data_IF_263628976501
#
_entry.id   IF_263628976501
#
_cell.length_a   1.000
_cell.length_b   1.000
_cell.length_c   1.000
_cell.angle_alpha   90.00
_cell.angle_beta   90.00
_cell.angle_gamma   90.00
#
_symmetry.space_group_name_H-M   'P 1'
#
loop_
_entity.id
_entity.type
_entity.pdbx_description
1 polymer ?
#
# COMPACT_ATOMS: atom_id res chain seq x y z
N UNK A 1 -35.59 26.88 11.50
CA UNK A 1 -34.43 25.89 10.66
C UNK A 1 -35.42 24.66 10.16
N UNK A 2 -34.77 23.67 9.27
CA UNK A 2 -35.59 22.72 8.66
C UNK A 2 -35.85 21.66 9.79
N UNK A 3 -36.98 21.22 9.57
CA UNK A 3 -37.51 20.42 10.54
C UNK A 3 -37.11 19.01 9.61
N UNK A 4 -36.41 17.85 10.47
CA UNK A 4 -36.65 16.44 9.95
C UNK A 4 -37.84 15.53 9.45
N UNK A 5 -37.82 14.68 8.68
CA UNK A 5 -38.94 14.33 7.88
C UNK A 5 -39.53 13.46 9.04
N UNK A 6 -38.79 12.73 10.14
CA UNK A 6 -38.62 11.98 11.34
C UNK A 6 -39.74 13.02 12.65
N UNK A 7 -39.86 14.00 12.71
CA UNK A 7 -40.57 15.22 13.24
C UNK A 7 -42.03 15.52 12.69
N UNK A 8 -41.73 15.65 11.68
CA UNK A 8 -43.16 15.35 10.84
C UNK A 8 -44.15 14.23 10.60
N UNK A 9 -43.53 12.65 10.60
CA UNK A 9 -44.33 11.46 11.11
C UNK A 9 -44.26 11.66 12.21
N UNK A 10 -43.98 12.02 13.40
CA UNK A 10 -44.78 11.91 14.97
C UNK A 10 -45.29 13.13 14.98
N UNK A 11 -45.71 14.37 14.05
CA UNK A 11 -46.50 15.07 14.27
C UNK A 11 -47.58 15.08 13.70
N UNK A 12 -47.49 13.89 12.37
CA UNK A 12 -48.67 13.30 11.42
C UNK A 12 -49.41 12.50 12.32
N UNK A 13 -48.77 11.64 13.91
CA UNK A 13 -49.46 10.54 14.35
C UNK A 13 -48.94 8.82 13.56
N UNK A 14 -48.12 9.29 12.61
CA UNK A 14 -47.55 7.95 11.73
C UNK A 14 -46.73 7.56 12.75
N UNK A 15 -46.29 7.69 13.44
CA UNK A 15 -44.82 7.38 14.69
C UNK A 15 -45.25 7.56 16.18
N UNK A 16 -45.81 6.66 17.21
CA UNK A 16 -45.62 6.75 18.54
C UNK A 16 -44.12 7.25 19.00
N UNK A 17 -44.04 8.35 19.86
CA UNK A 17 -42.95 8.74 20.40
C UNK A 17 -42.24 7.95 21.31
N UNK A 18 -41.09 7.48 21.89
CA UNK A 18 -40.84 6.46 23.28
C UNK A 18 -40.55 7.07 24.21
N UNK A 19 -41.19 6.53 25.80
CA UNK A 19 -40.47 6.58 26.53
C UNK A 19 -39.24 6.51 27.51
N UNK A 20 -38.08 7.53 27.55
CA UNK A 20 -37.22 7.41 27.67
C UNK A 20 -37.52 7.64 29.48
N UNK A 21 -36.45 6.21 29.76
CA UNK A 21 -36.33 5.88 31.36
C UNK A 21 -34.96 7.69 32.04
N UNK A 22 -35.47 8.11 33.06
CA UNK A 22 -34.74 9.13 34.23
C UNK A 22 -33.49 8.11 34.45
N UNK A 23 -32.35 8.75 34.00
CA UNK A 23 -31.46 8.51 34.88
C UNK A 23 -30.88 9.74 35.94
N UNK A 24 -30.90 9.76 37.01
CA UNK A 24 -30.40 10.97 38.33
C UNK A 24 -29.33 11.34 38.10
N UNK A 25 -29.61 12.82 38.25
CA UNK A 25 -28.23 13.36 38.32
C UNK A 25 -27.82 13.27 40.08
N UNK A 26 -26.38 13.54 39.64
CA UNK A 26 -25.67 13.84 41.82
C UNK A 26 -24.73 14.36 40.81
N UNK A 27 -23.88 15.64 42.18
CA UNK A 27 -23.28 16.37 41.91
C UNK A 27 -21.85 16.38 42.00
N UNK A 28 -20.87 17.06 41.63
CA UNK A 28 -19.33 17.83 41.89
C UNK A 28 -19.21 17.74 43.11
N UNK A 29 -18.36 16.91 43.78
CA UNK A 29 -17.06 17.87 45.08
C UNK A 29 -16.12 17.44 45.04
N UNK A 30 -15.20 18.22 45.70
CA UNK A 30 -13.51 18.19 45.43
C UNK A 30 -13.14 18.00 47.18
N UNK A 31 -12.50 16.83 47.15
CA UNK A 31 -10.85 17.18 48.14
C UNK A 31 -9.81 16.37 47.48
N UNK A 32 -8.56 16.77 48.25
CA UNK A 32 -7.14 16.11 48.31
C UNK A 32 -7.27 15.26 49.76
N UNK A 33 -6.30 14.47 49.78
CA UNK A 33 -5.77 14.23 50.89
C UNK A 33 -5.33 12.42 51.54
N UNK A 34 -4.01 12.46 51.15
CA UNK A 34 -3.44 11.38 52.15
C UNK A 34 -4.23 9.63 52.58
N UNK A 35 -2.61 9.47 52.44
CA UNK A 35 -1.98 8.26 52.93
C UNK A 35 -2.65 6.96 53.72
N UNK A 36 -1.34 5.82 53.49
CA UNK A 36 -1.17 4.53 54.10
C UNK A 36 -1.61 3.21 53.95
N UNK A 37 -0.62 2.40 53.21
CA UNK A 37 -0.38 1.28 53.66
C UNK A 37 -0.97 0.27 54.51
N UNK A 38 -1.42 -0.54 53.85
CA UNK A 38 -1.43 -2.30 54.44
C UNK A 38 -2.19 -3.38 53.84
N UNK A 39 -1.13 -4.66 52.97
CA UNK A 39 -0.33 -5.82 53.64
C UNK A 39 -1.34 -7.15 54.22
N UNK A 40 -1.42 -8.20 53.12
CA UNK A 40 -1.45 -9.35 53.69
C UNK A 40 -3.02 -10.21 53.15
N UNK A 41 -2.39 -11.30 52.64
CA UNK A 41 -3.62 -12.79 52.09
C UNK A 41 -3.45 -13.65 53.33
N UNK A 42 -4.40 -14.90 54.11
CA UNK A 42 -4.18 -15.83 53.08
C UNK A 42 -5.79 -16.64 52.84
N UNK A 43 -5.66 -17.08 51.62
CA UNK A 43 -6.45 -18.89 51.45
C UNK A 43 -7.57 -19.01 52.33
N UNK A 44 -8.28 -19.85 51.47
CA UNK A 44 -8.64 -21.03 51.46
C UNK A 44 -9.94 -21.46 50.76
N UNK A 45 -10.89 -22.78 50.56
CA UNK A 45 -9.95 -23.96 49.56
C UNK A 45 -11.25 -24.76 49.24
N UNK A 46 -11.62 -24.88 48.87
CA UNK A 46 -12.74 -26.70 47.82
C UNK A 46 -13.06 -26.78 46.08
N UNK A 47 -12.44 -27.56 45.99
CA UNK A 47 -12.64 -28.95 45.86
C UNK A 47 -14.57 -29.02 44.69
N UNK A 48 -13.56 -29.98 43.18
CA UNK A 48 -14.52 -31.22 42.38
C UNK A 48 -15.87 -30.94 42.20
N UNK A 49 -16.63 -31.43 41.17
CA UNK A 49 -16.27 -32.08 40.35
C UNK A 49 -16.51 -31.89 38.75
N UNK A 50 -16.27 -32.14 37.48
CA UNK A 50 -15.79 -33.34 36.55
C UNK A 50 -17.08 -34.13 36.53
N UNK A 51 -17.05 -33.86 34.90
CA UNK A 51 -18.17 -34.69 34.09
C UNK A 51 -17.36 -34.96 32.63
N UNK A 52 -16.89 -36.05 32.48
CA UNK A 52 -17.02 -36.20 30.05
C UNK A 52 -18.30 -36.10 29.76
N UNK A 53 -18.15 -36.22 28.38
CA UNK A 53 -18.79 -36.76 26.98
C UNK A 53 -18.53 -36.27 25.65
N UNK A 54 -17.87 -37.47 25.19
CA UNK A 54 -18.11 -37.80 23.85
C UNK A 54 -18.50 -39.39 23.71
N UNK A 55 -18.90 -39.74 22.53
CA UNK A 55 -19.27 -39.28 21.05
C UNK A 55 -20.79 -40.01 20.96
N UNK A 56 -21.31 -40.03 19.82
CA UNK A 56 -21.87 -40.85 18.61
C UNK A 56 -22.54 -40.37 17.16
N UNK A 57 -22.08 -41.37 16.39
CA UNK A 57 -22.74 -41.27 14.88
C UNK A 57 -23.81 -41.35 14.27
N UNK A 58 -24.27 -40.96 13.70
CA UNK A 58 -25.47 -41.54 12.16
C UNK A 58 -25.37 -41.22 11.32
N UNK A 59 -25.67 -41.89 10.68
CA UNK A 59 -25.49 -42.28 8.65
C UNK A 59 -27.24 -41.73 7.36
N UNK A 60 -26.85 -41.09 6.72
CA UNK A 60 -27.43 -41.55 5.33
C UNK A 60 -28.17 -40.18 4.55
N UNK A 61 -28.77 -40.13 3.82
CA UNK A 61 -28.45 -40.64 2.77
C UNK A 61 -29.36 -40.58 1.27
N UNK A 62 -28.98 -39.70 0.08
CA UNK A 62 -29.69 -39.53 -1.21
C UNK A 62 -30.88 -38.66 -1.29
N UNK A 63 -31.27 -38.04 -2.62
CA UNK A 63 -30.69 -38.07 -4.21
C UNK A 63 -31.76 -37.00 -4.63
N UNK A 64 -30.64 -36.14 -5.47
CA UNK A 64 -30.86 -35.77 -6.96
C UNK A 64 -32.02 -35.37 -7.50
N UNK A 65 -32.05 -34.59 -8.27
CA UNK A 65 -31.01 -33.86 -9.52
C UNK A 65 -32.29 -32.91 -10.62
N UNK A 66 -31.96 -31.75 -11.37
CA UNK A 66 -30.81 -31.41 -11.95
C UNK A 66 -30.31 -29.82 -11.97
N UNK A 67 -29.60 -28.87 -12.71
CA UNK A 67 -28.72 -29.09 -13.75
C UNK A 67 -29.66 -28.74 -15.27
N UNK A 68 -29.23 -27.76 -16.34
CA UNK A 68 -29.18 -26.87 -16.94
C UNK A 68 -29.59 -25.44 -16.48
N UNK A 69 -28.12 -24.70 -16.95
CA UNK A 69 -27.08 -24.60 -17.02
C UNK A 69 -26.75 -23.16 -18.73
N UNK A 70 -26.26 -22.46 -17.56
CA UNK A 70 -25.60 -20.95 -18.20
C UNK A 70 -24.01 -21.24 -17.89
N UNK A 71 -23.22 -20.93 -19.19
CA UNK A 71 -21.65 -21.10 -18.92
C UNK A 71 -21.10 -20.33 -18.46
N UNK A 72 -20.05 -20.17 -17.34
CA UNK A 72 -19.14 -19.90 -17.27
C UNK A 72 -17.59 -19.68 -16.96
N UNK A 73 -17.40 -18.95 -18.28
CA UNK A 73 -15.50 -19.43 -18.30
C UNK A 73 -14.41 -18.95 -17.70
N UNK A 74 -14.17 -19.68 -16.55
CA UNK A 74 -13.21 -19.66 -15.22
C UNK A 74 -11.79 -19.75 -15.39
N UNK A 75 -11.14 -19.64 -16.48
CA UNK A 75 -9.63 -20.14 -16.54
C UNK A 75 -8.68 -19.83 -15.66
N UNK A 76 -8.34 -20.56 -14.46
CA UNK A 76 -8.05 -20.02 -13.64
C UNK A 76 -6.39 -20.41 -13.56
N UNK A 77 -5.83 -19.03 -13.62
CA UNK A 77 -3.99 -19.53 -13.72
C UNK A 77 -3.65 -20.20 -12.19
N UNK A 78 -3.32 -21.30 -12.49
CA UNK A 78 -2.41 -21.87 -11.03
C UNK A 78 -0.87 -21.27 -11.08
N UNK A 79 -0.51 -21.07 -10.05
CA UNK A 79 1.11 -20.68 -9.81
C UNK A 79 1.80 -21.97 -9.60
N UNK A 80 3.10 -22.06 -10.74
CA UNK A 80 3.57 -23.34 -11.20
C UNK A 80 4.39 -24.08 -9.82
N UNK A 81 4.12 -25.22 -9.26
CA UNK A 81 4.81 -25.58 -8.58
C UNK A 81 6.47 -26.54 -8.86
N UNK A 82 7.32 -25.98 -8.52
CA UNK A 82 8.60 -26.21 -8.64
C UNK A 82 9.00 -26.89 -6.90
N UNK A 83 9.24 -27.99 -6.75
CA UNK A 83 9.49 -28.64 -5.48
C UNK A 83 10.78 -28.08 -5.38
N UNK A 84 10.84 -27.59 -3.94
CA UNK A 84 12.06 -27.37 -3.16
C UNK A 84 13.03 -28.26 -2.80
N UNK A 85 14.78 -27.85 -3.54
CA UNK A 85 15.55 -28.31 -2.79
C UNK A 85 15.79 -28.09 -1.60
N UNK A 86 16.62 -29.45 -1.05
CA UNK A 86 17.20 -29.36 0.45
C UNK A 86 18.05 -28.87 0.80
N UNK A 87 18.03 -27.55 0.44
CA UNK A 87 18.93 -26.67 0.87
C UNK A 87 18.13 -24.82 1.04
N UNK A 88 16.98 -25.27 0.59
CA UNK A 88 16.41 -23.16 0.23
C UNK A 88 15.62 -23.00 1.59
N UNK A 89 16.04 -23.78 3.07
CA UNK A 89 16.17 -23.61 4.27
C UNK A 89 16.75 -22.14 4.98
N UNK A 90 18.29 -22.75 4.44
CA UNK A 90 19.09 -22.31 5.33
C UNK A 90 20.10 -20.83 4.48
N UNK A 91 19.57 -20.71 3.25
CA UNK A 91 19.50 -19.15 2.58
C UNK A 91 18.43 -18.23 3.38
N UNK A 92 17.81 -18.12 3.94
CA UNK A 92 16.44 -18.05 4.48
C UNK A 92 16.83 -16.85 5.49
N UNK A 93 17.95 -17.29 6.08
CA UNK A 93 18.36 -16.65 7.47
C UNK A 93 18.70 -15.28 7.68
N UNK A 94 18.66 -14.80 6.28
CA UNK A 94 18.99 -12.82 6.11
C UNK A 94 17.69 -12.89 5.37
N UNK A 95 16.42 -12.12 6.05
CA UNK A 95 15.43 -11.72 5.74
C UNK A 95 15.35 -10.01 5.64
N UNK A 96 16.69 -9.76 6.56
CA UNK A 96 17.01 -8.19 6.23
C UNK A 96 18.18 -8.49 5.54
N UNK A 97 18.10 -7.40 4.05
CA UNK A 97 19.44 -6.78 3.42
C UNK A 97 19.04 -5.08 3.50
N UNK A 98 20.32 -4.66 3.79
CA UNK A 98 20.18 -3.13 3.99
C UNK A 98 20.28 -2.35 2.45
N UNK A 99 20.30 -1.12 2.39
CA UNK A 99 19.95 -0.77 0.96
C UNK A 99 19.01 -0.59 0.26
N UNK A 100 19.01 -0.71 -1.52
CA UNK A 100 18.13 -0.42 -2.11
C UNK A 100 17.47 -2.28 -2.17
N UNK A 101 16.40 -2.54 -2.03
CA UNK A 101 15.70 -3.55 -1.35
C UNK A 101 14.69 -3.61 -3.28
N UNK A 102 14.32 -2.14 -3.69
CA UNK A 102 13.78 -2.03 -5.05
C UNK A 102 13.93 -0.59 -5.70
N UNK A 103 13.93 -0.78 -6.47
CA UNK A 103 13.60 0.74 -7.48
C UNK A 103 12.94 0.47 -9.10
N UNK A 104 12.34 1.55 -9.00
CA UNK A 104 11.53 1.77 -10.39
C UNK A 104 10.77 2.93 -10.75
N UNK A 105 10.22 2.85 -11.58
CA UNK A 105 9.17 3.79 -12.43
C UNK A 105 8.02 4.18 -10.94
N UNK A 106 7.54 5.50 -10.87
CA UNK A 106 6.54 5.48 -10.14
C UNK A 106 5.52 6.59 -11.01
N UNK A 107 4.12 6.46 -11.05
CA UNK A 107 2.79 7.35 -11.49
C UNK A 107 2.09 7.41 -10.61
N UNK A 108 1.64 8.28 -10.08
CA UNK A 108 0.56 9.20 -9.56
C UNK A 108 -0.51 9.72 -10.44
N UNK A 109 -1.84 9.12 -9.81
CA UNK A 109 -3.42 8.71 -10.84
C UNK A 109 -4.17 9.61 -10.10
N UNK A 110 -5.04 10.27 -9.71
CA UNK A 110 -6.24 10.79 -9.73
C UNK A 110 -7.41 9.74 -10.36
N UNK A 111 -8.72 9.91 -9.37
CA UNK A 111 -9.73 9.37 -10.24
C UNK A 111 -11.36 10.34 -9.89
N UNK A 112 -11.94 10.77 -11.25
CA UNK A 112 -12.89 11.54 -10.85
C UNK A 112 -13.79 10.74 -10.23
N UNK A 113 -15.37 11.41 -9.74
CA UNK A 113 -16.09 11.30 -8.38
C UNK A 113 -17.26 10.49 -9.78
N UNK A 114 -18.10 9.46 -9.00
CA UNK A 114 -18.91 8.71 -10.37
C UNK A 114 -19.72 9.01 -10.71
N UNK A 115 -20.27 10.10 -12.02
CA UNK A 115 -21.14 11.08 -12.50
C UNK A 115 -20.40 11.95 -12.48
N UNK A 116 -18.87 12.55 -12.56
CA UNK A 116 -18.61 13.50 -12.44
C UNK A 116 -17.69 13.58 -13.46
N UNK A 117 -17.53 15.01 -14.90
CA UNK A 117 -16.96 14.60 -15.62
C UNK A 117 -15.41 15.78 -15.64
N UNK A 118 -15.92 16.21 -15.24
CA UNK A 118 -15.02 17.95 -14.70
C UNK A 118 -14.88 17.35 -13.54
N UNK A 119 -13.44 17.94 -13.35
CA UNK A 119 -13.01 17.96 -11.89
C UNK A 119 -12.40 19.46 -11.55
N UNK A 120 -12.35 19.94 -10.63
CA UNK A 120 -11.95 21.21 -10.17
C UNK A 120 -11.35 21.47 -8.63
N UNK A 121 -11.29 20.33 -8.12
CA UNK A 121 -11.23 20.15 -6.49
C UNK A 121 -10.48 18.85 -6.44
N UNK A 122 -9.63 19.17 -5.26
CA UNK A 122 -9.66 17.72 -4.36
C UNK A 122 -10.85 16.93 -4.13
N UNK A 123 -12.00 17.54 -3.80
CA UNK A 123 -13.61 16.83 -3.35
C UNK A 123 -13.75 16.02 -4.84
N UNK A 124 -13.60 16.99 -5.91
CA UNK A 124 -14.29 16.13 -6.72
C UNK A 124 -13.22 14.74 -7.37
N UNK A 125 -12.47 14.26 -6.73
CA UNK A 125 -12.07 12.97 -6.91
C UNK A 125 -12.79 12.02 -5.98
N UNK A 126 -12.86 10.89 -6.14
CA UNK A 126 -12.77 9.94 -5.98
C UNK A 126 -11.87 9.07 -4.79
N UNK A 127 -10.83 8.28 -5.86
CA UNK A 127 -9.78 7.75 -5.13
C UNK A 127 -8.39 8.38 -5.98
N UNK A 128 -7.22 8.62 -5.00
CA UNK A 128 -5.75 8.82 -5.49
C UNK A 128 -4.84 7.48 -5.34
N UNK A 129 -4.45 7.39 -6.51
CA UNK A 129 -3.60 6.08 -7.05
C UNK A 129 -1.65 6.37 -6.83
N UNK A 130 -0.92 5.35 -6.21
CA UNK A 130 0.60 5.35 -6.78
C UNK A 130 0.58 3.66 -7.61
N UNK A 131 0.79 4.30 -8.35
CA UNK A 131 1.58 3.01 -9.58
C UNK A 131 2.63 2.83 -9.61
N UNK A 132 3.46 1.81 -8.35
CA UNK A 132 4.73 1.17 -8.91
C UNK A 132 5.50 0.28 -10.05
N UNK A 133 6.14 0.54 -10.44
CA UNK A 133 6.58 -0.22 -11.73
C UNK A 133 8.03 -0.87 -11.26
N UNK A 134 8.16 -1.85 -10.72
CA UNK A 134 9.81 -2.58 -10.70
C UNK A 134 10.12 -2.53 -11.63
N UNK A 135 11.69 -2.09 -11.30
CA UNK A 135 12.88 -1.71 -12.42
C UNK A 135 13.99 -2.89 -12.57
N UNK A 136 14.73 -3.56 -13.02
CA UNK A 136 16.38 -3.61 -12.51
C UNK A 136 17.56 -2.63 -12.28
N UNK A 137 18.03 -2.17 -11.65
CA UNK A 137 18.98 -1.25 -11.29
C UNK A 137 19.61 -1.28 -12.96
N UNK A 138 20.17 0.61 -13.35
CA UNK A 138 20.29 0.86 -14.41
C UNK A 138 21.60 0.00 -15.22
N UNK A 139 22.86 0.19 -14.00
CA UNK A 139 24.16 -1.13 -14.31
C UNK A 139 23.99 -1.97 -14.72
N UNK A 140 22.62 -2.98 -14.42
CA UNK A 140 22.72 -4.05 -14.58
C UNK A 140 22.32 -4.09 -16.51
N UNK A 141 21.43 -3.51 -17.06
CA UNK A 141 21.07 -3.29 -18.75
C UNK A 141 22.41 -3.11 -19.13
N UNK A 142 23.30 -2.17 -18.57
CA UNK A 142 24.24 -1.72 -19.32
C UNK A 142 25.43 -2.91 -20.05
N UNK A 143 25.09 -3.90 -18.93
CA UNK A 143 26.36 -5.42 -19.46
C UNK A 143 25.60 -6.18 -20.70
N UNK A 144 24.14 -6.13 -20.72
CA UNK A 144 23.60 -6.81 -21.67
C UNK A 144 23.78 -6.41 -23.06
N UNK A 145 23.48 -4.89 -23.84
CA UNK A 145 23.59 -4.64 -24.56
C UNK A 145 24.98 -4.57 -25.37
N UNK A 146 25.52 -5.25 -24.93
CA UNK A 146 27.35 -5.07 -25.30
C UNK A 146 27.17 -6.38 -25.74
N UNK A 147 26.20 -7.77 -25.90
CA UNK A 147 26.25 -8.61 -26.12
C UNK A 147 25.58 -8.78 -27.94
N UNK A 148 26.32 -7.89 -28.51
CA UNK A 148 26.09 -7.82 -29.78
C UNK A 148 27.17 -8.07 -30.57
N UNK A 149 28.09 -8.20 -30.38
CA UNK A 149 29.26 -8.37 -31.05
C UNK A 149 29.76 -9.90 -30.55
N UNK A 150 30.10 -10.40 -31.82
CA UNK A 150 31.27 -11.63 -32.24
C UNK A 150 31.20 -12.25 -30.65
N UNK A 151 31.27 -13.83 -30.45
CA UNK A 151 31.69 -14.53 -29.51
C UNK A 151 33.31 -14.73 -29.77
N UNK A 152 33.94 -14.08 -28.24
CA UNK A 152 35.28 -14.61 -27.76
C UNK A 152 35.14 -15.84 -27.09
N UNK A 153 36.28 -17.13 -27.32
CA UNK A 153 36.81 -17.69 -26.44
C UNK A 153 37.66 -17.13 -25.24
N UNK A 154 37.47 -16.81 -24.44
CA UNK A 154 37.86 -16.77 -23.53
C UNK A 154 37.41 -16.24 -22.01
N UNK A 155 37.27 -16.82 -20.93
CA UNK A 155 37.30 -16.67 -19.88
C UNK A 155 38.09 -15.57 -18.97
N UNK A 156 38.58 -14.79 -19.66
CA UNK A 156 39.12 -13.15 -19.45
C UNK A 156 38.55 -12.56 -18.10
N UNK A 157 39.48 -11.78 -16.93
CA UNK A 157 38.76 -11.41 -15.91
C UNK A 157 38.21 -10.78 -15.91
N UNK A 158 36.82 -10.49 -15.00
CA UNK A 158 35.90 -9.26 -15.08
C UNK A 158 36.18 -8.69 -14.47
N UNK A 159 36.28 -7.27 -15.25
CA UNK A 159 36.39 -6.26 -15.14
C UNK A 159 35.45 -5.41 -14.42
N UNK A 160 35.82 -5.25 -12.87
CA UNK A 160 35.46 -4.90 -11.72
C UNK A 160 35.11 -3.29 -11.65
N UNK A 161 34.04 -2.78 -12.58
CA UNK A 161 33.39 -1.32 -13.04
C UNK A 161 33.14 -1.10 -11.48
N UNK A 162 34.00 0.10 -11.04
CA UNK A 162 33.51 0.72 -10.14
C UNK A 162 31.84 1.32 -10.39
N UNK A 163 31.25 0.91 -9.40
CA UNK A 163 29.85 1.68 -9.20
C UNK A 163 29.63 3.66 -8.84
N UNK A 164 29.33 4.22 -9.69
CA UNK A 164 29.00 5.44 -8.84
C UNK A 164 28.30 4.92 -7.46
N UNK A 165 28.20 6.02 -6.50
CA UNK A 165 27.38 6.10 -4.77
C UNK A 165 25.96 6.06 -4.74
N UNK A 166 25.21 5.78 -4.84
CA UNK A 166 24.08 5.02 -4.63
C UNK A 166 23.41 4.78 -5.99
N UNK A 167 24.07 3.95 -7.02
CA UNK A 167 23.48 3.57 -8.52
C UNK A 167 22.46 2.54 -7.90
N UNK A 168 22.89 1.84 -6.99
CA UNK A 168 21.85 0.62 -6.74
C UNK A 168 20.27 1.17 -6.60
N UNK A 169 20.09 2.53 -6.43
CA UNK A 169 18.89 3.26 -6.56
C UNK A 169 18.13 3.62 -7.45
N UNK A 170 19.22 3.55 -9.01
CA UNK A 170 18.75 4.41 -10.07
C UNK A 170 18.12 2.96 -10.31
N UNK A 171 16.73 3.11 -11.13
CA UNK A 171 16.40 1.79 -12.15
C UNK A 171 16.35 2.53 -13.84
N UNK A 172 16.62 1.17 -14.00
CA UNK A 172 16.96 1.11 -15.69
C UNK A 172 15.98 1.51 -16.56
N UNK A 173 16.23 2.47 -16.92
CA UNK A 173 15.25 3.15 -18.29
C UNK A 173 14.33 2.29 -18.55
N UNK A 174 12.51 3.04 -18.92
CA UNK A 174 11.73 1.77 -19.25
C UNK A 174 12.73 1.74 -20.85
N UNK A 175 11.90 0.41 -21.19
CA UNK A 175 11.61 -0.51 -22.46
C UNK A 175 10.21 -0.28 -22.70
N UNK A 176 9.76 0.38 -23.21
CA UNK A 176 8.48 0.67 -23.79
C UNK A 176 7.69 0.06 -24.66
N UNK A 177 8.51 -0.77 -25.38
CA UNK A 177 8.06 -2.15 -26.22
C UNK A 177 7.57 -3.83 -24.99
N UNK A 178 8.00 -3.46 -24.35
CA UNK A 178 7.48 -4.78 -23.61
C UNK A 178 6.13 -4.63 -23.16
N UNK A 179 5.09 -5.10 -23.67
CA UNK A 179 4.08 -6.06 -23.10
C UNK A 179 3.59 -6.35 -21.47
N UNK A 180 4.88 -6.65 -20.97
CA UNK A 180 4.92 -7.61 -19.83
C UNK A 180 5.61 -6.46 -18.36
N UNK A 181 5.13 -6.10 -17.59
CA UNK A 181 5.72 -5.01 -16.84
C UNK A 181 4.94 -5.46 -15.42
N UNK A 182 6.23 -5.95 -14.41
CA UNK A 182 5.57 -6.02 -12.72
C UNK A 182 5.13 -4.56 -12.84
N UNK A 183 3.56 -4.77 -11.88
CA UNK A 183 3.17 -3.29 -11.52
C UNK A 183 2.47 -3.53 -9.81
N UNK A 184 2.14 -2.59 -8.92
CA UNK A 184 1.42 -2.70 -8.20
C UNK A 184 0.89 -1.21 -7.90
N UNK A 185 -0.83 -1.14 -7.86
CA UNK A 185 -1.40 0.10 -8.09
C UNK A 185 -2.25 -0.04 -6.67
N UNK A 186 -1.54 1.21 -5.57
CA UNK A 186 -1.58 1.72 -4.16
C UNK A 186 -2.85 2.43 -4.48
N UNK A 187 -3.39 2.34 -3.85
CA UNK A 187 -4.75 3.28 -3.54
C UNK A 187 -4.14 4.28 -2.28
N UNK A 188 -4.44 5.20 -2.26
CA UNK A 188 -3.84 5.84 -0.42
C UNK A 188 -5.55 6.64 -0.23
N UNK A 189 -5.85 6.28 0.88
CA UNK A 189 -7.32 6.12 1.91
C UNK A 189 -7.24 7.79 2.05
N UNK A 190 -6.49 8.72 1.87
CA UNK A 190 -6.83 10.09 1.81
C UNK A 190 -6.63 10.56 0.25
N UNK A 191 -6.85 11.28 -0.37
CA UNK A 191 -7.18 12.21 -1.79
C UNK A 191 -5.81 13.11 -2.38
N UNK A 192 -4.86 12.93 -1.35
CA UNK A 192 -3.52 13.32 -1.12
C UNK A 192 -2.90 12.69 -0.67
N UNK A 193 -0.83 12.83 -0.95
CA UNK A 193 0.08 12.23 -0.22
C UNK A 193 0.40 13.01 1.10
N UNK A 194 0.82 11.85 2.64
CA UNK A 194 1.03 12.78 3.63
C UNK A 194 2.39 14.15 3.38
N UNK A 195 1.65 14.90 3.90
CA UNK A 195 2.85 16.29 4.11
C UNK A 195 3.76 16.15 5.37
N UNK A 196 4.91 15.99 4.98
CA UNK A 196 6.13 15.91 6.06
C UNK A 196 6.39 17.47 6.97
N UNK A 197 5.78 18.28 6.96
CA UNK A 197 5.44 19.80 7.58
C UNK A 197 4.19 20.08 8.04
N UNK A 198 3.29 18.82 7.52
CA UNK A 198 1.72 18.73 8.23
C UNK A 198 1.55 19.50 9.93
N UNK A 199 0.83 20.30 10.26
CA UNK A 199 0.18 20.59 10.93
C UNK A 199 -0.32 20.05 12.13
N UNK A 200 -0.88 18.72 12.46
CA UNK A 200 -1.14 17.98 12.63
C UNK A 200 -0.73 17.09 14.06
N UNK A 201 -0.62 18.25 15.31
CA UNK A 201 -1.35 18.38 16.52
C UNK A 201 -0.66 18.81 17.55
N UNK A 202 -1.32 19.88 18.44
CA UNK A 202 -0.62 20.55 19.29
C UNK A 202 0.21 19.82 20.35
N UNK A 203 1.37 19.98 21.03
CA UNK A 203 2.30 19.70 22.25
C UNK A 203 3.32 18.29 21.65
N UNK A 204 2.59 17.61 20.55
CA UNK A 204 3.57 16.60 20.54
C UNK A 204 3.84 16.38 18.21
N UNK A 205 4.52 16.82 18.05
CA UNK A 205 5.00 17.00 16.54
C UNK A 205 4.68 15.20 15.80
N UNK A 206 3.52 15.27 15.43
CA UNK A 206 3.39 13.71 14.86
C UNK A 206 3.39 13.70 13.70
N UNK A 207 4.08 12.65 12.94
CA UNK A 207 4.37 13.10 11.69
C UNK A 207 2.94 12.81 11.02
N UNK A 208 2.53 13.21 9.82
CA UNK A 208 1.43 12.83 9.36
C UNK A 208 1.33 11.41 8.81
N UNK A 209 0.18 10.69 8.65
CA UNK A 209 0.54 9.13 8.69
C UNK A 209 -0.86 8.60 7.94
N UNK A 210 -0.82 8.05 6.36
CA UNK A 210 -2.18 7.58 5.79
C UNK A 210 -2.33 6.28 5.42
N UNK A 211 -3.40 5.89 5.67
CA UNK A 211 -3.57 4.50 4.92
C UNK A 211 -3.47 4.26 3.89
N UNK A 212 -2.43 3.44 3.27
CA UNK A 212 -2.96 2.84 1.36
C UNK A 212 -3.15 1.81 1.28
N UNK A 213 -3.60 1.03 0.31
CA UNK A 213 -3.97 -0.58 0.28
C UNK A 213 -3.38 -1.11 -1.55
N UNK A 214 -2.79 -1.82 -1.22
CA UNK A 214 -2.16 -2.85 -2.67
C UNK A 214 -3.97 -2.92 -3.44
N UNK A 215 -4.49 -2.03 -4.38
CA UNK A 215 -5.67 -3.13 -4.87
C UNK A 215 -5.58 -3.62 -6.31
N UNK A 216 -4.40 -3.24 -6.60
CA UNK A 216 -4.02 -4.08 -7.83
C UNK A 216 -2.78 -4.64 -8.20
N UNK A 217 -2.65 -5.62 -8.32
CA UNK A 217 -1.27 -6.16 -8.71
C UNK A 217 -0.74 -7.24 -9.93
N UNK A 218 0.13 -7.16 -10.46
CA UNK A 218 0.39 -7.99 -12.38
C UNK A 218 1.78 -7.82 -13.07
N UNK A 219 1.50 -8.74 -14.06
CA UNK A 219 2.46 -8.47 -15.00
C UNK A 219 1.44 -7.61 -16.11
N UNK A 220 0.39 -7.62 -16.18
CA UNK A 220 -0.24 -7.50 -17.96
C UNK A 220 -0.46 -6.28 -17.75
N UNK A 221 -0.09 -5.42 -18.64
CA UNK A 221 -0.42 -4.77 -18.74
C UNK A 221 -1.78 -3.22 -19.26
N UNK A 222 -2.32 -4.61 -19.82
CA UNK A 222 -3.89 -4.32 -20.70
C UNK A 222 -4.62 -4.30 -19.27
N UNK A 223 -4.33 -5.40 -18.41
CA UNK A 223 -5.12 -5.59 -17.26
C UNK A 223 -4.89 -4.33 -16.53
N UNK A 224 -4.07 -3.67 -16.16
CA UNK A 224 -3.62 -2.18 -15.55
C UNK A 224 -3.92 -1.34 -16.49
N UNK A 225 -3.97 -0.95 -17.82
CA UNK A 225 -4.98 0.08 -18.79
C UNK A 225 -6.41 -0.27 -18.55
N UNK A 226 -7.19 -1.23 -18.24
CA UNK A 226 -8.48 -1.50 -18.48
C UNK A 226 -9.15 -1.33 -16.98
N UNK A 227 -8.31 -1.68 -16.01
CA UNK A 227 -8.20 -0.85 -14.49
C UNK A 227 -8.00 0.27 -14.29
N UNK A 228 -7.53 0.72 -15.19
CA UNK A 228 -7.61 2.35 -14.95
C UNK A 228 -8.72 3.40 -15.77
N UNK A 229 -9.21 2.45 -17.33
CA UNK A 229 -10.11 2.75 -17.51
C UNK A 229 -11.55 3.76 -17.60
N UNK A 230 -12.06 4.38 -18.50
CA UNK A 230 -13.50 4.33 -17.81
C UNK A 230 -14.55 2.96 -17.62
N UNK A 231 -15.86 3.72 -16.83
CA UNK A 231 -16.50 2.51 -16.31
C UNK A 231 -17.97 2.56 -16.30
N UNK A 232 -18.86 2.12 -17.06
CA UNK A 232 -20.06 2.61 -17.26
C UNK A 232 -20.92 1.19 -16.59
N UNK A 233 -21.45 1.37 -15.70
CA UNK A 233 -22.39 0.11 -14.97
C UNK A 233 -23.81 0.61 -14.47
N UNK A 234 -24.79 -0.34 -14.62
CA UNK A 234 -26.04 -0.11 -13.97
C UNK A 234 -26.45 -0.38 -12.30
N UNK A 235 -26.85 0.68 -12.09
CA UNK A 235 -27.56 0.25 -10.79
C UNK A 235 -29.00 0.02 -9.97
N UNK A 236 -29.14 -0.95 -9.24
CA UNK A 236 -30.70 -1.20 -8.91
C UNK A 236 -31.21 0.38 -8.25
N UNK A 237 -31.01 1.62 -8.26
CA UNK A 237 -31.77 2.28 -7.40
C UNK A 237 -31.12 4.13 -7.61
N UNK A 238 -30.10 3.57 -8.82
CA UNK A 238 -29.51 5.24 -9.40
C UNK A 238 -29.54 4.82 -10.44
N UNK A 239 -30.07 4.23 -11.48
CA UNK A 239 -29.72 3.56 -12.90
C UNK A 239 -28.37 3.38 -13.29
N UNK A 240 -28.34 3.97 -14.76
CA UNK A 240 -26.81 4.08 -15.03
C UNK A 240 -25.77 5.04 -14.27
N UNK A 241 -24.73 4.50 -13.92
CA UNK A 241 -23.60 5.28 -13.16
C UNK A 241 -22.40 5.07 -14.34
N UNK A 242 -21.70 6.26 -14.87
CA UNK A 242 -20.34 6.84 -15.36
C UNK A 242 -19.08 7.26 -14.62
N UNK A 243 -18.21 6.59 -14.35
CA UNK A 243 -16.75 6.96 -13.73
C UNK A 243 -15.92 6.65 -14.73
N UNK A 244 -15.42 7.74 -15.18
CA UNK A 244 -14.88 8.56 -16.01
C UNK A 244 -13.05 7.68 -16.19
N UNK A 245 -12.56 7.70 -16.77
CA UNK A 245 -10.92 7.76 -16.57
C UNK A 245 -10.04 8.04 -15.35
N UNK A 246 -8.98 7.25 -14.99
CA UNK A 246 -7.87 7.69 -13.74
C UNK A 246 -7.19 9.09 -14.66
N UNK A 247 -6.62 9.81 -14.25
CA UNK A 247 -5.94 10.41 -14.98
C UNK A 247 -4.35 11.19 -14.36
N UNK A 248 -3.40 10.85 -14.83
CA UNK A 248 -1.83 11.21 -14.86
C UNK A 248 -2.07 12.26 -14.16
N UNK A 249 -0.74 12.91 -13.35
CA UNK A 249 -0.84 13.86 -13.10
C UNK A 249 0.90 14.05 -12.26
N UNK A 250 1.46 12.81 -12.24
CA UNK A 250 3.08 13.26 -12.26
C UNK A 250 3.16 11.58 -12.69
N UNK A 251 4.72 11.46 -13.20
CA UNK A 251 5.71 10.48 -13.46
C UNK A 251 6.87 10.58 -12.81
N UNK A 252 7.74 9.31 -12.36
CA UNK A 252 9.20 9.68 -11.61
C UNK A 252 9.69 8.68 -11.34
N UNK A 253 10.80 8.80 -10.66
CA UNK A 253 11.75 7.51 -10.41
C UNK A 253 11.83 7.54 -8.48
N UNK A 254 11.54 6.07 -8.59
CA UNK A 254 11.35 5.16 -6.72
C UNK A 254 12.62 4.77 -6.16
N UNK A 255 12.81 4.74 -5.11
CA UNK A 255 13.49 3.65 -4.77
C UNK A 255 13.01 3.32 -3.28
N UNK A 256 12.84 2.01 -2.67
CA UNK A 256 12.36 1.48 -1.63
C UNK A 256 13.56 0.69 -1.24
N UNK A 257 14.22 1.31 0.38
CA UNK A 257 15.59 1.47 1.10
C UNK A 257 15.14 0.99 2.41
N UNK A 258 16.18 0.01 3.03
CA UNK A 258 16.07 -0.61 4.27
C UNK A 258 17.80 0.44 4.79
N UNK A 259 17.32 1.17 5.50
CA UNK A 259 18.00 1.77 6.57
C UNK A 259 18.54 1.50 7.79
N UNK A 260 19.37 0.89 8.29
CA UNK A 260 20.27 0.37 9.70
C UNK A 260 20.20 1.07 10.68
N UNK A 261 19.49 0.58 11.60
CA UNK A 261 19.10 1.09 13.00
C UNK A 261 20.52 0.45 13.56
N UNK A 262 20.61 1.19 14.78
CA UNK A 262 21.26 0.36 15.75
C UNK A 262 20.88 -0.42 16.52
N UNK A 263 19.74 -0.18 16.21
CA UNK A 263 19.29 -1.83 17.35
C UNK A 263 18.31 -2.52 15.80
N UNK A 264 17.66 -3.73 16.14
CA UNK A 264 17.08 -4.23 14.90
C UNK A 264 15.41 -3.42 15.65
N UNK A 265 14.81 -3.05 16.03
CA UNK A 265 13.96 -1.87 16.26
C UNK A 265 14.10 -0.31 15.76
N UNK A 266 14.85 0.11 15.16
CA UNK A 266 14.80 1.27 15.12
C UNK A 266 15.43 1.21 13.04
N UNK A 267 15.18 0.31 12.91
CA UNK A 267 14.88 -0.04 11.14
C UNK A 267 14.21 0.22 10.83
N UNK A 268 14.13 1.08 9.69
CA UNK A 268 13.14 1.50 9.01
C UNK A 268 13.05 1.28 7.36
N UNK A 269 12.44 1.71 6.94
CA UNK A 269 12.27 1.04 5.18
C UNK A 269 11.61 2.31 4.49
N UNK A 270 12.59 2.92 3.70
CA UNK A 270 11.94 4.20 3.20
C UNK A 270 11.42 4.13 1.70
N UNK A 271 10.68 4.45 1.51
CA UNK A 271 10.11 4.36 0.17
C UNK A 271 10.14 6.54 0.02
N UNK A 272 11.34 6.84 -1.37
CA UNK A 272 11.33 7.44 -1.98
C UNK A 272 11.40 7.88 -2.90
N UNK A 273 11.37 9.28 -3.82
CA UNK A 273 10.88 9.21 -4.96
C UNK A 273 11.03 11.02 -5.49
N UNK A 274 11.31 10.57 -6.83
CA UNK A 274 11.36 12.40 -7.64
C UNK A 274 11.02 12.33 -8.28
N UNK A 275 10.38 13.30 -8.74
CA UNK A 275 8.93 13.82 -10.13
C UNK A 275 10.37 13.83 -11.53
N UNK A 276 9.90 13.34 -12.26
CA UNK A 276 10.52 13.94 -13.56
C UNK A 276 9.49 14.97 -14.64
N UNK A 277 8.38 14.46 -14.40
CA UNK A 277 7.40 14.96 -15.19
C UNK A 277 6.01 15.14 -13.91
N UNK A 278 5.29 16.43 -14.14
CA UNK A 278 5.81 17.64 -14.96
C UNK A 278 7.39 17.77 -14.00
N UNK A 279 8.22 18.72 -15.03
CA UNK A 279 9.95 18.70 -14.48
C UNK A 279 9.39 20.08 -13.15
N UNK A 280 10.59 20.13 -11.88
CA UNK A 280 10.22 20.55 -10.86
C UNK A 280 9.99 22.19 -11.23
N UNK A 281 9.89 22.97 -11.98
CA UNK A 281 9.49 24.45 -12.12
C UNK A 281 8.25 24.32 -12.91
N UNK A 282 7.39 23.31 -13.25
CA UNK A 282 6.06 23.27 -13.67
C UNK A 282 5.11 22.15 -13.21
N UNK A 283 5.35 22.16 -11.57
CA UNK A 283 4.69 21.60 -10.83
C UNK A 283 3.33 22.80 -9.99
N UNK A 284 2.68 22.92 -10.74
CA UNK A 284 0.81 23.25 -10.39
C UNK A 284 0.59 23.11 -9.23
N UNK A 285 -0.98 23.71 -9.39
CA UNK A 285 -2.23 23.16 -8.04
C UNK A 285 -2.47 21.84 -8.18
N UNK A 286 -2.42 21.41 -9.27
CA UNK A 286 -3.43 20.08 -9.23
C UNK A 286 -2.75 19.07 -8.40
N UNK A 287 -0.97 18.89 -8.83
CA UNK A 287 0.20 18.38 -7.98
C UNK A 287 0.20 18.50 -6.69
N UNK A 288 0.56 20.01 -6.01
CA UNK A 288 0.44 20.64 -4.92
C UNK A 288 -0.88 19.99 -4.04
N UNK A 289 -2.28 20.23 -4.61
CA UNK A 289 -3.29 19.45 -4.19
C UNK A 289 -3.01 18.41 -3.53
N UNK A 290 -2.52 17.63 -4.29
CA UNK A 290 -2.25 15.92 -4.32
C UNK A 290 -1.45 15.82 -3.29
N UNK A 291 -0.67 16.86 -2.99
CA UNK A 291 0.81 16.73 -1.83
C UNK A 291 1.79 15.92 -2.91
N UNK A 292 1.92 16.30 -3.98
CA UNK A 292 3.08 15.66 -4.66
C UNK A 292 4.20 16.64 -4.84
N UNK A 293 4.98 16.66 -4.10
CA UNK A 293 6.30 17.68 -4.24
C UNK A 293 7.29 16.96 -5.21
N UNK A 294 8.32 17.88 -5.78
CA UNK A 294 9.57 17.46 -6.67
C UNK A 294 10.66 16.00 -6.09
N UNK A 295 10.38 16.21 -4.65
CA UNK A 295 10.80 14.97 -4.03
C UNK A 295 10.71 14.69 -3.17
N UNK A 296 10.15 13.48 -2.48
CA UNK A 296 9.43 13.22 -1.35
C UNK A 296 9.90 11.67 -0.87
N UNK A 297 9.53 11.64 0.60
CA UNK A 297 10.07 10.34 1.11
C UNK A 297 8.94 9.88 2.18
N UNK A 298 8.35 8.69 2.46
CA UNK A 298 7.74 8.02 3.29
C UNK A 298 8.25 6.58 4.19
N UNK A 299 8.46 6.92 5.76
CA UNK A 299 8.37 5.32 6.11
C UNK A 299 7.09 4.63 5.85
N UNK A 300 7.96 3.24 5.36
CA UNK A 300 6.45 2.40 5.01
C UNK A 300 6.57 1.63 5.63
N UNK A 301 5.59 1.07 6.31
CA UNK A 301 4.98 0.20 7.16
C UNK A 301 3.85 -0.81 6.70
N UNK A 302 3.75 -1.75 6.87
CA UNK A 302 2.93 -3.05 6.75
C UNK A 302 1.84 -3.26 7.61
N UNK A 303 0.40 -3.68 7.14
CA UNK A 303 -0.04 -3.87 8.73
C UNK A 303 -0.28 -5.96 8.77
N UNK A 304 -0.28 -6.42 9.49
CA UNK A 304 -0.56 -7.66 9.81
C UNK A 304 -2.28 -8.04 9.36
N UNK A 305 -2.29 -9.19 8.15
CA UNK A 305 -4.46 -9.02 8.13
C UNK A 305 -4.67 -10.01 8.84
N UNK A 306 -4.33 -10.29 10.19
CA UNK A 306 -4.63 -10.89 11.24
C UNK A 306 -4.59 -9.65 12.50
N UNK A 307 -4.16 -9.00 12.90
CA UNK A 307 -4.00 -7.91 13.26
C UNK A 307 -5.91 -7.44 13.38
N UNK A 308 -6.51 -6.57 14.57
CA UNK A 308 -7.66 -6.28 14.38
C UNK A 308 -7.72 -5.17 13.81
N UNK A 309 -9.04 -4.64 12.94
CA UNK A 309 -8.63 -2.80 12.59
C UNK A 309 -8.72 -2.51 13.04
N UNK A 310 -8.40 -1.65 12.85
CA UNK A 310 -8.20 0.42 13.32
C UNK A 310 -8.90 1.22 13.17
N UNK A 311 -9.70 0.98 12.29
CA UNK A 311 -11.02 2.15 11.42
C UNK A 311 -12.20 1.04 11.09
N UNK A 312 -13.41 1.38 11.24
CA UNK A 312 -14.38 0.74 10.83
C UNK A 312 -14.25 0.75 9.19
N UNK A 313 -14.05 1.50 8.81
CA UNK A 313 -13.48 1.58 6.87
C UNK A 313 -12.83 0.08 6.85
N UNK A 314 -11.73 -0.39 7.91
CA UNK A 314 -10.78 -1.00 7.09
C UNK A 314 -11.75 -2.59 7.72
N UNK A 315 -12.70 -2.52 8.80
CA UNK A 315 -12.98 -3.79 8.93
C UNK A 315 -14.42 -4.56 7.78
N UNK A 316 -14.42 -3.38 6.58
CA UNK A 316 -15.05 -4.43 5.73
C UNK A 316 -14.03 -4.65 4.24
N UNK A 317 -12.91 -4.45 4.51
CA UNK A 317 -11.86 -4.44 3.33
C UNK A 317 -11.86 -5.86 3.34
N UNK A 318 -11.26 -6.64 2.43
CA UNK A 318 -10.71 -8.17 2.18
C UNK A 318 -9.25 -8.05 1.96
N UNK A 319 -8.46 -8.32 3.28
CA UNK A 319 -7.28 -8.31 3.23
C UNK A 319 -6.15 -9.42 2.67
N UNK A 320 -4.87 -8.91 2.96
CA UNK A 320 -4.30 -9.65 2.11
C UNK A 320 -4.12 -10.85 2.55
N UNK A 321 -3.56 -12.21 1.53
CA UNK A 321 -3.41 -13.53 1.96
C UNK A 321 -2.15 -13.86 2.29
N UNK A 322 -0.90 -13.41 2.61
CA UNK A 322 0.37 -13.55 2.72
C UNK A 322 0.14 -15.31 2.78
N UNK A 323 1.83 -15.54 2.40
CA UNK A 323 2.20 -17.14 2.37
C UNK A 323 2.53 -17.44 3.86
N UNK A 324 2.76 -18.29 4.84
CA UNK A 324 3.31 -18.41 5.55
C UNK A 324 4.50 -18.12 6.28
N UNK A 325 5.62 -18.29 5.28
CA UNK A 325 6.74 -17.23 5.53
C UNK A 325 6.71 -16.11 5.80
N UNK A 326 5.65 -15.15 5.30
CA UNK A 326 5.66 -13.89 5.17
C UNK A 326 5.18 -13.88 6.66
N UNK A 327 3.89 -14.66 7.35
CA UNK A 327 2.96 -14.42 8.46
C UNK A 327 4.56 -15.10 9.74
N UNK A 328 4.78 -16.03 9.47
CA UNK A 328 5.58 -16.53 10.57
C UNK A 328 6.96 -15.72 10.46
N UNK A 329 7.62 -15.73 9.62
CA UNK A 329 9.45 -15.16 9.52
C UNK A 329 9.51 -13.45 9.55
N UNK A 330 8.48 -13.19 9.01
CA UNK A 330 8.07 -11.47 8.84
C UNK A 330 7.24 -11.16 10.19
N UNK A 331 6.26 -11.16 10.31
CA UNK A 331 5.49 -10.83 11.08
C UNK A 331 5.11 -11.51 12.85
N UNK A 332 5.93 -12.34 12.79
CA UNK A 332 6.37 -13.53 13.65
C UNK A 332 5.15 -13.88 14.34
N UNK A 333 4.34 -14.61 13.39
CA UNK A 333 2.89 -15.75 14.01
C UNK A 333 3.83 -16.90 14.30
N UNK A 334 3.34 -17.21 15.41
CA UNK A 334 4.01 -18.77 15.47
C UNK A 334 3.53 -19.86 14.67
N UNK A 335 4.84 -20.58 14.93
CA UNK A 335 4.41 -21.94 14.21
C UNK A 335 3.62 -22.90 15.33
N UNK A 336 2.47 -23.27 15.08
CA UNK A 336 1.70 -24.02 15.94
C UNK A 336 1.34 -23.71 17.29
N UNK A 337 2.04 -24.49 18.63
CA UNK A 337 1.94 -24.11 19.89
C UNK A 337 3.46 -23.80 19.99
N UNK A 338 4.23 -22.90 19.25
CA UNK A 338 5.44 -22.60 19.33
C UNK A 338 5.32 -21.26 20.00
N UNK A 339 6.34 -20.49 21.12
CA UNK A 339 6.50 -19.46 21.47
C UNK A 339 6.64 -18.28 20.08
N UNK A 340 6.19 -17.01 20.41
CA UNK A 340 6.19 -16.06 19.54
C UNK A 340 7.38 -15.77 18.99
N UNK A 341 7.90 -15.37 17.72
CA UNK A 341 9.23 -15.13 17.36
C UNK A 341 9.25 -13.72 17.64
N UNK A 342 8.18 -12.95 17.71
CA UNK A 342 8.23 -11.44 17.21
C UNK A 342 6.94 -11.07 17.88
N UNK A 343 6.59 -9.61 18.56
CA UNK A 343 5.07 -9.58 18.90
C UNK A 343 4.87 -10.05 20.64
N UNK A 344 3.59 -9.56 21.06
CA UNK A 344 2.94 -9.92 22.27
C UNK A 344 1.73 -10.62 22.14
N UNK A 345 1.39 -10.43 20.75
CA UNK A 345 0.29 -11.39 20.52
C UNK A 345 -0.13 -12.10 19.55
N UNK A 346 -1.08 -12.94 19.49
CA UNK A 346 -1.35 -14.38 18.95
C UNK A 346 -1.01 -14.54 17.33
N UNK A 347 -1.17 -12.78 16.58
CA UNK A 347 -1.02 -13.01 15.37
C UNK A 347 0.53 -12.53 15.23
N UNK A 348 1.12 -11.85 16.31
CA UNK A 348 2.55 -11.56 15.98
C UNK A 348 2.72 -10.08 16.45
N UNK A 349 3.44 -9.28 15.49
CA UNK A 349 3.72 -8.06 15.19
C UNK A 349 2.36 -7.74 14.54
N UNK A 350 1.89 -6.35 14.77
CA UNK A 350 0.84 -5.72 14.31
C UNK A 350 1.33 -4.91 13.32
N UNK A 351 2.07 -4.26 13.19
CA UNK A 351 3.00 -3.52 11.87
C UNK A 351 4.34 -4.14 11.81
N UNK A 352 4.74 -4.54 10.64
CA UNK A 352 6.16 -4.31 10.06
C UNK A 352 7.06 -3.47 9.76
N UNK A 353 7.89 -3.28 9.92
CA UNK A 353 8.75 -2.06 8.31
C UNK A 353 8.67 -2.90 6.62
N UNK A 354 8.71 -2.27 5.87
CA UNK A 354 8.63 -2.95 4.74
C UNK A 354 9.56 -3.53 4.42
N UNK A 355 10.55 -4.78 4.93
CA UNK A 355 11.71 -5.05 4.68
C UNK A 355 12.33 -5.95 3.59
N UNK A 356 10.91 -6.49 2.89
CA UNK A 356 11.19 -7.12 1.49
C UNK A 356 10.26 -6.50 0.69
N UNK A 357 10.30 -6.22 -0.73
CA UNK A 357 8.82 -6.12 -1.48
C UNK A 357 8.09 -7.09 -1.75
N UNK A 358 8.09 -8.52 -1.73
CA UNK A 358 7.02 -9.27 -1.79
C UNK A 358 5.82 -8.92 -0.43
N UNK A 359 5.96 -8.11 0.61
CA UNK A 359 4.81 -7.43 1.60
C UNK A 359 3.86 -6.83 0.16
N UNK A 360 3.93 -6.48 -0.83
CA UNK A 360 3.43 -5.47 -1.24
C UNK A 360 2.77 -6.13 -2.74
N UNK A 361 3.27 -7.49 -3.37
CA UNK A 361 2.51 -8.08 -4.19
C UNK A 361 1.62 -9.11 -3.71
N UNK A 362 0.63 -8.83 -2.91
CA UNK A 362 -0.56 -8.65 -2.49
C UNK A 362 -1.40 -7.73 -2.57
N UNK A 363 -2.81 -8.15 -3.39
CA UNK A 363 -3.88 -7.32 -3.21
C UNK A 363 -4.25 -7.89 -1.76
N UNK A 364 -4.85 -6.50 -1.77
CA UNK A 364 -5.76 -6.20 -0.08
C UNK A 364 -4.60 -5.63 1.08
N UNK A 365 -3.41 -5.79 0.28
CA UNK A 365 -2.18 -5.20 1.65
C UNK A 365 -2.48 -3.87 2.02
N UNK A 366 -3.15 -3.86 3.47
CA UNK A 366 -2.72 -2.40 4.09
C UNK A 366 -1.13 -2.16 4.51
N UNK A 367 -1.31 -0.81 3.93
CA UNK A 367 0.00 0.40 4.05
C UNK A 367 -0.31 1.24 5.15
N UNK A 368 0.84 1.45 5.74
CA UNK A 368 0.60 2.84 6.36
C UNK A 368 1.96 3.60 5.95
N UNK A 369 1.46 5.15 4.90
CA UNK A 369 2.58 5.83 4.33
C UNK A 369 3.04 6.88 5.56
N UNK A 370 3.79 6.81 6.10
CA UNK A 370 3.99 8.10 7.15
C UNK A 370 5.01 9.13 7.13
N UNK A 371 4.66 10.31 6.50
CA UNK A 371 5.74 11.17 5.94
C UNK A 371 7.03 11.20 6.74
N UNK A 372 8.07 11.23 5.60
CA UNK A 372 9.37 11.27 5.96
C UNK A 372 10.08 12.32 5.96
N UNK A 373 10.58 12.86 5.03
CA UNK A 373 10.96 14.12 4.48
C UNK A 373 10.02 14.88 2.91
N UNK A 374 10.71 15.78 2.41
CA UNK A 374 10.35 16.46 1.70
C UNK A 374 11.73 17.01 0.79
N UNK A 375 12.14 17.47 -0.88
CA UNK A 375 13.12 18.04 -0.67
C UNK A 375 14.35 16.96 -1.71
N UNK A 376 15.41 17.37 -2.28
CA UNK A 376 16.20 16.33 -2.88
C UNK A 376 17.22 16.48 -1.10
N UNK A 377 17.37 17.10 -0.78
CA UNK A 377 18.02 17.19 0.65
C UNK A 377 17.32 15.60 1.77
N UNK A 378 16.26 16.23 1.75
CA UNK A 378 15.67 15.21 2.38
C UNK A 378 15.35 13.63 2.06
N UNK A 379 15.08 13.61 0.77
CA UNK A 379 15.50 12.48 -0.20
C UNK A 379 16.50 11.39 -0.07
N UNK A 380 17.43 12.72 -0.05
CA UNK A 380 18.88 11.94 0.20
C UNK A 380 18.93 11.68 2.70
N UNK A 381 18.54 11.99 2.84
CA UNK A 381 18.72 12.06 4.26
C UNK A 381 18.19 10.77 4.48
N UNK A 382 16.40 10.67 3.87
CA UNK A 382 15.82 9.09 3.88
C UNK A 382 16.48 8.25 2.91
N UNK A 383 16.76 8.22 2.10
CA UNK A 383 17.44 7.07 1.27
C UNK A 383 19.10 6.58 1.70
N UNK A 384 20.30 7.86 2.05
CA UNK A 384 21.41 7.55 2.17
C UNK A 384 22.09 7.09 1.13
N UNK A 385 23.81 7.30 1.74
CA UNK A 385 24.72 6.63 0.74
C UNK A 385 24.57 7.25 -0.16
N UNK A 386 24.07 8.59 -0.81
CA UNK A 386 23.71 9.01 -2.33
C UNK A 386 22.83 8.83 -2.71
N UNK A 387 22.10 7.31 -2.46
CA UNK A 387 20.83 7.20 -3.61
C UNK A 387 19.90 8.09 -3.80
N UNK A 388 19.88 9.39 -2.97
CA UNK A 388 18.42 10.31 -3.29
C UNK A 388 19.03 11.16 -4.27
N UNK A 389 20.59 11.50 -4.14
CA UNK A 389 21.37 12.90 -5.55
C UNK A 389 21.42 11.49 -6.58
N UNK A 390 21.63 10.49 -6.63
CA UNK A 390 21.81 9.44 -7.92
C UNK A 390 20.57 9.18 -8.29
N UNK A 391 19.64 9.23 -7.91
CA UNK A 391 17.73 9.14 -8.13
C UNK A 391 17.61 10.23 -8.78
N UNK A 392 17.27 11.47 -8.05
CA UNK A 392 17.43 13.19 -8.61
C UNK A 392 17.94 12.68 -9.70
N UNK A 393 19.69 12.66 -9.80
CA UNK A 393 20.22 13.47 -11.34
C UNK A 393 19.34 12.42 -12.59
N UNK A 394 18.93 10.93 -12.36
CA UNK A 394 18.09 10.43 -13.34
C UNK A 394 16.72 10.86 -13.79
N UNK A 395 16.15 11.77 -13.09
CA UNK A 395 14.76 11.44 -13.47
C UNK A 395 15.47 13.60 -13.60
N UNK A 396 16.06 13.94 -13.02
CA UNK A 396 16.48 15.33 -14.06
C UNK A 396 17.10 14.50 -15.62
N UNK A 397 17.50 13.79 -15.59
CA UNK A 397 17.85 13.12 -17.24
C UNK A 397 16.40 12.79 -17.78
N UNK A 398 15.53 11.94 -17.35
CA UNK A 398 14.13 11.75 -18.05
C UNK A 398 13.56 12.36 -17.97
N UNK A 399 13.35 13.87 -16.64
CA UNK A 399 12.71 14.77 -17.33
C UNK A 399 12.62 15.41 -18.73
N UNK A 400 13.67 14.63 -19.80
CA UNK A 400 13.90 15.72 -21.03
C UNK A 400 12.95 14.37 -21.72
N UNK A 401 12.73 13.13 -21.86
CA UNK A 401 11.46 12.70 -22.46
C UNK A 401 9.84 13.03 -22.50
N UNK A 402 9.62 12.84 -23.58
CA UNK A 402 7.67 13.42 -24.04
C UNK A 402 6.97 12.66 -23.20
N UNK A 403 5.98 13.50 -23.15
CA UNK A 403 4.75 12.90 -22.54
C UNK A 403 4.26 11.52 -22.97
N UNK A 404 4.19 11.70 -24.67
CA UNK A 404 3.75 10.12 -25.43
C UNK A 404 4.77 9.04 -24.71
N UNK A 405 6.18 9.32 -24.47
CA UNK A 405 7.13 7.99 -23.97
C UNK A 405 6.01 7.84 -22.66
N UNK A 406 6.44 8.64 -21.61
CA UNK A 406 5.54 8.37 -20.63
C UNK A 406 4.52 7.47 -20.49
N UNK A 407 3.60 7.62 -21.47
CA UNK A 407 2.30 7.04 -21.27
C UNK A 407 2.24 5.72 -22.16
N UNK A 408 3.57 5.63 -23.10
CA UNK A 408 4.11 4.56 -23.70
C UNK A 408 4.29 3.54 -22.54
N UNK A 409 5.17 3.96 -21.46
CA UNK A 409 5.96 3.40 -20.79
C UNK A 409 4.47 2.15 -19.94
N UNK A 410 3.51 2.97 -20.00
CA UNK A 410 2.58 1.85 -18.35
C UNK A 410 1.42 1.31 -19.74
N UNK A 411 1.52 1.49 -20.91
CA UNK A 411 0.87 1.15 -22.59
C UNK A 411 -0.38 1.91 -22.14
N UNK A 412 -0.50 3.43 -21.60
CA UNK A 412 -1.90 4.13 -21.61
C UNK A 412 -1.84 4.68 -22.94
N UNK A 413 -3.11 4.85 -23.74
CA UNK A 413 -3.38 5.33 -24.81
C UNK A 413 -3.86 7.08 -24.74
N UNK A 414 -3.20 7.67 -25.37
CA UNK A 414 -3.65 9.73 -25.02
C UNK A 414 -5.01 10.07 -25.63
N UNK A 415 -5.37 9.10 -26.19
CA UNK A 415 -6.63 9.41 -26.95
C UNK A 415 -8.14 8.89 -25.82
N UNK A 416 -7.36 7.82 -24.78
CA UNK A 416 -8.44 7.24 -24.05
C UNK A 416 -7.94 8.44 -22.30
N UNK A 417 -7.15 8.60 -22.35
CA UNK A 417 -6.52 9.27 -20.75
C UNK A 417 -6.05 10.03 -20.97
N UNK A 418 -6.63 11.73 -20.64
CA UNK A 418 -6.50 12.58 -20.89
C UNK A 418 -4.93 13.14 -20.06
N UNK A 419 -4.43 14.51 -20.79
CA UNK A 419 -3.05 14.91 -20.31
C UNK A 419 -2.98 16.19 -19.58
N UNK A 420 -3.73 16.98 -19.72
CA UNK A 420 -4.22 18.16 -18.92
C UNK A 420 -3.58 18.63 -17.73
N UNK A 421 -3.47 17.04 -16.92
CA UNK A 421 -3.48 17.20 -15.47
C UNK A 421 -2.07 16.79 -15.22
N UNK A 422 -1.56 16.20 -16.24
CA UNK A 422 0.22 16.22 -15.81
C UNK A 422 0.79 17.61 -16.34
N UNK A 423 0.33 18.28 -17.39
CA UNK A 423 0.61 19.52 -17.70
C UNK A 423 -0.06 20.43 -15.79
N UNK A 424 -0.88 20.03 -15.19
CA UNK A 424 -0.71 20.94 -14.28
C UNK A 424 -2.26 21.85 -13.72
N UNK A 425 -2.96 21.00 -14.96
CA UNK A 425 -4.58 21.57 -14.70
C UNK A 425 -5.62 20.47 -14.55
N UNK A 426 -6.48 21.27 -13.64
CA UNK A 426 -7.45 20.31 -13.06
C UNK A 426 -8.32 20.08 -14.88
N UNK A 427 -9.01 18.97 -14.84
CA UNK A 427 -9.67 18.91 -15.67
C UNK A 427 -11.07 18.44 -15.75
#
# INVERSE_FOLDING_TARGET
MPTTRRQTAIAEGKIKPEKNHAIGQKRRSSSAGASTIKKAKPRSKSSKEDVSREPKVHTGEKRRLGHGEEESDAAAHKPASKKAKPGAEQERTRIYESGTIERGHIYFFYRPRVMVEEVHSIDDIKNFHMLLVPRPPDFAISQSNKKGAKKPESFAEGELKVLEQGADAVPASDDATSTRKRYRLVTVGKKKLPDPEGEDSGSTRRKETFWATVTACGENLQELEKGLGEKTYETKTKGTRHEGPARLVARGGYAIVNSEGKTPSQRETHLGYHVSHPPPADLADVQTSLGIFSASSFVLQVKNPLAPATSPQQAHSKPAEYPEWIMNDVFGKPKGRGKHTKGRESYGLRFVSCETPELLDYKGAELLLIAARDGEEGLETSLGEGRGKALTKKQEEEALDTVEHVFNEIGLDLEKFPVESLEGTWI
#
